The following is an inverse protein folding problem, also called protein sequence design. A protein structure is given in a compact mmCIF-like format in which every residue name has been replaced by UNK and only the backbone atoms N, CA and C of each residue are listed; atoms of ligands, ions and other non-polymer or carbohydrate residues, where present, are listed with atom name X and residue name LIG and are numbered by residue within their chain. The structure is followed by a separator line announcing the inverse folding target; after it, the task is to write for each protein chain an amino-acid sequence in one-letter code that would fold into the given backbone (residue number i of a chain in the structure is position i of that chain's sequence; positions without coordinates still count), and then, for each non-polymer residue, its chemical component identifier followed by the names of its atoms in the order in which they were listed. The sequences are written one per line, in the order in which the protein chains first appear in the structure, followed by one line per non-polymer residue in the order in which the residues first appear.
data_IF_293170824524
#
_entry.id   IF_293170824524
#
_cell.length_a   1.000
_cell.length_b   1.000
_cell.length_c   1.000
_cell.angle_alpha   90.00
_cell.angle_beta   90.00
_cell.angle_gamma   90.00
#
_symmetry.space_group_name_H-M   'P 1'
#
loop_
_entity.id
_entity.type
_entity.pdbx_description
1 polymer ?
#
# COMPACT_ATOMS: atom_id res chain seq x y z
N UNK A 1 18.60 0.22 -10.86
CA UNK A 1 17.82 1.28 -10.17
C UNK A 1 17.00 2.00 -11.02
N UNK A 2 15.96 2.30 -10.38
CA UNK A 2 15.37 3.29 -11.21
C UNK A 2 13.87 2.51 -11.19
N UNK A 3 14.02 1.72 -11.05
CA UNK A 3 12.60 0.68 -11.70
C UNK A 3 11.80 1.07 -10.10
N UNK A 4 10.23 0.97 -11.12
CA UNK A 4 9.29 1.27 -9.74
C UNK A 4 8.44 0.27 -10.31
N UNK A 5 7.95 -0.50 -9.20
CA UNK A 5 6.69 -1.12 -8.92
C UNK A 5 5.57 -0.40 -8.06
N UNK A 6 4.11 -0.84 -8.53
CA UNK A 6 3.03 -0.16 -8.03
C UNK A 6 2.23 -1.36 -7.59
N UNK A 7 1.44 -1.03 -6.50
CA UNK A 7 0.12 -1.98 -6.10
C UNK A 7 -1.06 -1.26 -5.76
N UNK A 8 -1.56 -1.08 -6.47
CA UNK A 8 -3.34 -0.62 -6.16
C UNK A 8 -4.40 -1.24 -5.42
N UNK A 9 -4.57 -0.30 -4.45
CA UNK A 9 -5.82 -1.01 -3.32
C UNK A 9 -6.88 -0.39 -2.84
N UNK A 10 -8.03 -0.82 -2.21
CA UNK A 10 -8.43 0.00 -1.49
C UNK A 10 -8.88 -0.32 -0.12
N UNK A 11 -9.24 1.09 0.64
CA UNK A 11 -9.81 1.00 2.17
C UNK A 11 -10.43 2.15 2.11
N UNK A 12 -11.27 2.21 3.50
CA UNK A 12 -11.82 2.75 3.99
C UNK A 12 -11.43 4.00 4.34
N UNK A 13 -11.92 5.51 4.17
CA UNK A 13 -10.59 6.66 4.06
C UNK A 13 -10.77 7.18 5.37
N UNK A 14 -11.44 6.27 6.30
CA UNK A 14 -11.19 6.58 7.96
C UNK A 14 -10.34 5.82 7.92
N UNK A 15 -9.53 4.80 7.02
CA UNK A 15 -8.67 4.00 7.88
C UNK A 15 -6.95 4.64 7.32
N UNK A 16 -7.14 5.41 6.42
CA UNK A 16 -6.23 6.28 5.63
C UNK A 16 -5.03 6.28 6.16
N UNK A 17 -5.23 7.03 7.73
CA UNK A 17 -4.12 7.68 8.71
C UNK A 17 -3.40 5.87 9.15
N UNK A 18 -4.13 5.01 9.56
CA UNK A 18 -3.81 3.89 10.03
C UNK A 18 -2.86 2.84 9.39
N UNK A 19 -2.93 2.55 8.45
CA UNK A 19 -2.79 2.18 7.07
C UNK A 19 -1.12 2.83 6.71
N UNK A 20 -1.52 4.12 6.43
CA UNK A 20 -0.48 4.56 6.30
C UNK A 20 1.09 4.75 7.61
N UNK A 21 0.31 4.51 8.67
CA UNK A 21 1.44 4.44 10.06
C UNK A 21 2.14 3.18 10.07
N UNK A 22 1.59 1.84 9.43
CA UNK A 22 1.97 0.64 9.18
C UNK A 22 2.84 0.94 8.46
N UNK A 23 2.72 1.37 6.67
CA UNK A 23 3.35 0.91 5.87
C UNK A 23 4.55 1.98 5.97
N UNK A 24 4.57 2.86 6.71
CA UNK A 24 6.03 3.92 7.23
C UNK A 24 6.63 3.23 8.08
N UNK A 25 5.97 2.12 9.05
CA UNK A 25 6.93 1.14 9.97
C UNK A 25 7.65 0.20 9.23
N UNK A 26 7.75 0.40 7.68
CA UNK A 26 8.51 -0.46 7.11
C UNK A 26 9.13 0.22 6.52
N UNK A 27 10.88 0.43 7.00
CA UNK A 27 11.64 1.27 6.20
C UNK A 27 11.46 1.42 4.39
N UNK A 28 11.36 0.08 3.60
CA UNK A 28 11.68 -0.39 2.58
C UNK A 28 10.57 -0.85 2.01
N UNK A 29 9.48 -0.87 2.76
CA UNK A 29 7.96 -1.22 1.63
C UNK A 29 7.85 -0.34 0.54
N UNK A 30 7.63 1.36 0.68
CA UNK A 30 7.58 2.02 -0.43
C UNK A 30 7.09 3.37 0.29
N UNK A 31 5.97 4.43 -0.35
CA UNK A 31 5.34 5.54 -0.54
C UNK A 31 4.11 5.17 -0.72
N UNK A 32 3.01 5.17 0.20
CA UNK A 32 1.45 5.08 0.18
C UNK A 32 0.92 6.51 -0.82
N UNK A 33 0.42 6.39 -1.66
CA UNK A 33 -0.33 7.57 -1.95
C UNK A 33 -2.14 7.26 -2.75
N UNK A 34 -2.72 8.70 -1.68
CA UNK A 34 -4.18 8.25 -2.23
C UNK A 34 -4.27 8.77 -3.89
N UNK A 35 -5.35 7.92 -4.47
CA UNK A 35 -5.16 8.28 -6.11
C UNK A 35 -6.34 9.18 -5.87
N UNK A 36 -7.53 8.98 -5.08
CA UNK A 36 -8.87 9.62 -5.09
C UNK A 36 -9.37 9.89 -3.65
N UNK A 37 -10.85 10.47 -3.89
CA UNK A 37 -11.54 10.59 -2.52
C UNK A 37 -12.12 9.05 -2.25
N UNK A 38 -12.10 7.81 -2.95
CA UNK A 38 -13.07 7.15 -2.66
C UNK A 38 -11.98 6.39 -1.61
N UNK A 39 -11.10 6.31 -1.54
CA UNK A 39 -10.19 5.38 -0.39
C UNK A 39 -9.88 4.45 -1.81
N UNK A 40 -9.04 4.40 -3.12
CA UNK A 40 -8.45 4.11 -3.86
C UNK A 40 -6.94 4.65 -3.27
N UNK A 41 -5.93 3.55 -3.20
CA UNK A 41 -4.65 4.16 -3.08
C UNK A 41 -3.44 3.26 -3.58
N UNK A 42 -2.61 4.02 -4.10
CA UNK A 42 -1.31 3.49 -4.75
C UNK A 42 -0.20 3.21 -3.38
N UNK A 43 0.69 2.09 -3.36
CA UNK A 43 2.15 2.12 -3.04
C UNK A 43 2.75 1.46 -4.01
N UNK A 44 3.82 2.89 -4.02
CA UNK A 44 4.90 3.01 -4.98
C UNK A 44 6.09 1.78 -4.19
N UNK A 45 6.38 1.05 -4.86
CA UNK A 45 7.49 0.53 -4.05
C UNK A 45 8.74 0.40 -5.83
N UNK A 46 9.40 -1.03 -5.13
CA UNK A 46 10.55 -1.17 -5.80
C UNK A 46 10.42 -2.95 -6.56
N UNK A 47 10.35 -3.58 -7.57
CA UNK A 47 10.21 -4.71 -7.58
C UNK A 47 10.74 -5.82 -6.92
N UNK A 48 11.98 -5.65 -6.15
CA UNK A 48 12.55 -6.74 -5.31
C UNK A 48 11.63 -6.17 -3.98
N UNK A 49 10.91 -5.10 -3.10
CA UNK A 49 9.90 -5.25 -2.55
C UNK A 49 8.35 -5.20 -2.40
N UNK A 50 7.84 -5.97 -3.80
CA UNK A 50 6.69 -5.63 -4.05
C UNK A 50 6.17 -7.01 -3.50
N UNK A 51 6.89 -7.95 -3.36
CA UNK A 51 6.13 -9.09 -2.70
C UNK A 51 5.74 -8.90 -1.17
N UNK A 52 6.77 -8.54 -0.51
CA UNK A 52 6.62 -7.86 0.43
C UNK A 52 5.55 -7.13 1.17
N UNK A 53 6.04 -5.75 0.28
CA UNK A 53 3.97 -5.33 0.08
C UNK A 53 3.42 -5.75 0.26
N UNK A 54 3.15 -7.16 -0.80
CA UNK A 54 1.63 -7.76 -0.83
C UNK A 54 1.30 -8.33 0.17
N UNK A 55 2.54 -8.82 0.69
CA UNK A 55 2.00 -9.81 2.27
C UNK A 55 1.60 -8.86 3.59
N UNK A 56 2.32 -7.57 3.14
CA UNK A 56 1.74 -6.48 4.73
C UNK A 56 0.21 -6.44 4.40
N UNK A 57 0.18 -5.89 2.87
CA UNK A 57 -1.19 -5.60 2.68
C UNK A 57 -1.89 -6.60 3.13
N UNK A 58 -2.07 -8.01 2.47
CA UNK A 58 -2.91 -8.93 2.62
C UNK A 58 -3.01 -9.43 3.66
N UNK A 59 -1.73 -9.01 4.78
CA UNK A 59 -2.43 -9.00 6.45
C UNK A 59 -3.30 -8.27 6.75
N UNK A 60 -3.56 -7.50 6.32
CA UNK A 60 -4.47 -6.28 6.60
C UNK A 60 -6.19 -6.86 5.98
N UNK A 61 -6.45 -7.67 5.39
CA UNK A 61 -7.39 -8.06 4.50
C UNK A 61 -8.79 -7.65 5.20
N UNK A 62 -8.53 -7.03 6.67
CA UNK A 62 -10.27 -6.37 7.25
C UNK A 62 -10.36 -5.30 6.80
N UNK A 63 -9.00 -4.21 6.54
CA UNK A 63 -8.90 -3.19 5.99
C UNK A 63 -8.88 -2.78 4.59
N UNK A 64 -7.80 -3.68 4.01
CA UNK A 64 -7.74 -3.66 2.95
C UNK A 64 -8.25 -4.25 1.87
N UNK A 65 -8.47 -4.00 0.72
CA UNK A 65 -8.72 -4.91 -0.62
C UNK A 65 -8.03 -4.31 -1.78
N UNK A 66 -7.18 -5.57 -2.11
CA UNK A 66 -5.99 -5.43 -2.92
C UNK A 66 -6.60 -5.89 -4.63
N UNK A 67 -6.79 -4.59 -5.38
CA UNK A 67 -6.77 -5.23 -6.48
C UNK A 67 -6.07 -5.90 -7.65
N UNK A 68 -6.70 -6.68 -7.94
CA UNK A 68 -6.28 -8.14 -8.75
C UNK A 68 -5.56 -7.29 -10.05
#
# INVERSE_FOLDING_TARGET
SGEEAYVYFHIDPKHTNFINRIIEGYEYLGVMTSVDTSGRCMLRCTPSTRLLALEVLSSLFDYVTIEG
#
